data_IF_754217347866
#
_entry.id   IF_754217347866
#
_cell.length_a   1.000
_cell.length_b   1.000
_cell.length_c   1.000
_cell.angle_alpha   90.00
_cell.angle_beta   90.00
_cell.angle_gamma   90.00
#
_symmetry.space_group_name_H-M   'P 1'
#
loop_
_entity.id
_entity.type
_entity.pdbx_description
1 polymer ?
#
# COMPACT_ATOMS: atom_id res chain seq x y z
N UNK A 1 -34.27 9.84 -52.59
CA UNK A 1 -32.76 9.26 -52.82
C UNK A 1 -32.07 10.21 -51.77
N UNK A 2 -31.53 9.86 -51.56
CA UNK A 2 -31.24 7.96 -51.03
C UNK A 2 -31.28 7.96 -49.15
N UNK A 3 -31.71 6.53 -48.84
CA UNK A 3 -31.55 5.54 -47.83
C UNK A 3 -30.57 4.74 -47.72
N UNK A 4 -29.37 5.28 -46.66
CA UNK A 4 -28.52 4.34 -45.96
C UNK A 4 -28.39 2.95 -46.07
N UNK A 5 -27.81 2.04 -46.80
CA UNK A 5 -27.88 0.63 -45.75
C UNK A 5 -27.48 0.56 -44.55
N UNK A 6 -28.51 -0.05 -43.88
CA UNK A 6 -28.19 -0.47 -42.34
C UNK A 6 -27.59 -2.10 -42.18
N UNK A 7 -25.63 -2.45 -42.33
CA UNK A 7 -25.39 -3.56 -42.25
C UNK A 7 -26.25 -4.16 -40.86
N UNK A 8 -26.74 -5.31 -40.60
CA UNK A 8 -27.21 -6.08 -39.52
C UNK A 8 -26.21 -6.91 -39.60
N UNK A 9 -24.97 -7.23 -38.98
CA UNK A 9 -23.92 -7.94 -38.39
C UNK A 9 -24.94 -9.10 -37.66
N UNK A 10 -25.66 -9.90 -38.26
CA UNK A 10 -25.79 -11.04 -36.95
C UNK A 10 -24.70 -11.76 -36.65
N UNK A 11 -24.49 -11.61 -35.60
CA UNK A 11 -23.53 -12.65 -34.90
C UNK A 11 -24.29 -13.70 -33.52
N UNK A 12 -25.13 -14.66 -34.36
CA UNK A 12 -25.84 -15.61 -33.92
C UNK A 12 -24.91 -16.65 -32.63
N UNK A 13 -24.29 -15.74 -31.95
CA UNK A 13 -23.96 -16.37 -31.07
C UNK A 13 -24.39 -17.02 -29.77
N UNK A 14 -25.41 -18.44 -30.06
CA UNK A 14 -25.66 -18.80 -29.20
C UNK A 14 -25.06 -19.55 -28.36
N UNK A 15 -24.16 -19.15 -26.92
CA UNK A 15 -24.42 -19.51 -26.09
C UNK A 15 -24.84 -20.81 -25.41
N UNK A 16 -24.33 -22.14 -25.32
CA UNK A 16 -24.69 -23.49 -24.79
C UNK A 16 -25.24 -23.69 -23.37
N UNK A 17 -25.86 -22.78 -22.56
CA UNK A 17 -25.92 -22.55 -21.04
C UNK A 17 -26.51 -23.69 -21.15
N UNK A 18 -25.31 -25.03 -20.76
CA UNK A 18 -26.23 -26.56 -19.76
C UNK A 18 -26.11 -25.90 -18.66
N UNK A 19 -27.38 -25.55 -17.84
CA UNK A 19 -27.46 -26.11 -16.70
C UNK A 19 -26.45 -25.26 -15.49
N UNK A 20 -25.42 -24.73 -15.59
CA UNK A 20 -24.94 -23.71 -14.31
C UNK A 20 -24.52 -22.55 -14.60
N UNK A 21 -25.41 -21.69 -15.47
CA UNK A 21 -25.83 -20.79 -15.69
C UNK A 21 -26.48 -19.81 -14.28
N UNK A 22 -25.05 -19.18 -13.44
CA UNK A 22 -26.46 -18.93 -12.38
C UNK A 22 -27.62 -17.45 -13.19
N UNK A 23 -28.84 -17.64 -12.88
CA UNK A 23 -29.75 -17.16 -13.87
C UNK A 23 -29.49 -15.57 -13.49
N UNK A 24 -29.76 -15.13 -15.12
CA UNK A 24 -29.11 -13.52 -15.36
C UNK A 24 -29.32 -12.75 -13.89
N UNK A 25 -28.48 -12.45 -12.59
CA UNK A 25 -28.80 -11.58 -11.89
C UNK A 25 -28.73 -10.00 -11.65
N UNK A 26 -30.15 -10.08 -11.57
CA UNK A 26 -30.86 -8.63 -11.77
C UNK A 26 -30.15 -7.88 -10.83
N UNK A 27 -29.93 -6.49 -11.17
CA UNK A 27 -28.92 -6.13 -10.71
C UNK A 27 -29.21 -5.57 -8.86
N UNK A 28 -31.01 -6.08 -8.84
CA UNK A 28 -31.25 -6.11 -7.36
C UNK A 28 -30.97 -7.25 -6.62
N UNK A 29 -31.12 -8.01 -7.33
CA UNK A 29 -30.72 -9.79 -6.93
C UNK A 29 -29.00 -9.41 -6.36
N UNK A 30 -28.26 -8.86 -7.19
CA UNK A 30 -26.95 -8.91 -7.21
C UNK A 30 -26.59 -7.89 -5.82
N UNK A 31 -27.44 -6.97 -5.63
CA UNK A 31 -27.71 -5.83 -4.52
C UNK A 31 -27.90 -6.54 -3.21
N UNK A 32 -29.00 -7.58 -3.13
CA UNK A 32 -29.47 -8.59 -2.31
C UNK A 32 -28.36 -9.05 -1.86
N UNK A 33 -27.82 -9.88 -2.51
CA UNK A 33 -26.71 -10.84 -2.55
C UNK A 33 -25.54 -9.62 -1.63
N UNK A 34 -25.35 -9.27 -1.92
CA UNK A 34 -24.15 -8.24 -1.50
C UNK A 34 -24.73 -7.75 0.30
N UNK A 35 -25.84 -7.54 0.07
CA UNK A 35 -25.92 -6.87 1.55
C UNK A 35 -26.56 -8.61 2.29
N UNK A 36 -26.65 -9.25 1.64
CA UNK A 36 -27.37 -10.73 2.74
C UNK A 36 -25.82 -11.13 3.01
N UNK A 37 -24.14 -10.95 2.26
CA UNK A 37 -23.53 -11.34 2.69
C UNK A 37 -22.48 -10.81 3.20
N UNK A 38 -23.36 -9.92 4.57
CA UNK A 38 -23.21 -9.39 5.83
C UNK A 38 -21.60 -9.48 6.08
N UNK A 39 -20.51 -9.23 5.65
CA UNK A 39 -19.15 -9.10 6.39
C UNK A 39 -18.84 -7.90 6.74
N UNK A 40 -19.66 -7.07 7.29
CA UNK A 40 -19.59 -5.57 7.88
C UNK A 40 -18.54 -5.32 8.65
N UNK A 41 -18.80 -6.56 9.75
CA UNK A 41 -17.37 -6.27 10.34
C UNK A 41 -16.15 -6.42 10.28
N UNK A 42 -16.02 -7.62 9.19
CA UNK A 42 -14.87 -7.85 7.94
C UNK A 42 -14.67 -6.61 7.80
N UNK A 43 -14.89 -5.80 7.26
CA UNK A 43 -14.63 -4.67 6.56
C UNK A 43 -14.49 -3.37 7.51
N UNK A 44 -15.30 -3.30 8.74
CA UNK A 44 -14.36 -2.27 9.71
C UNK A 44 -13.19 -3.01 9.98
N UNK A 45 -12.95 -4.37 9.84
CA UNK A 45 -11.61 -4.73 10.78
C UNK A 45 -10.75 -3.94 9.87
N UNK A 46 -10.61 -4.16 8.46
CA UNK A 46 -9.75 -4.33 7.28
C UNK A 46 -9.46 -2.55 6.94
N UNK A 47 -10.60 -1.96 7.52
CA UNK A 47 -10.69 -0.15 7.37
C UNK A 47 -10.01 0.30 8.76
N UNK A 48 -10.38 -0.55 9.64
CA UNK A 48 -9.04 -0.16 10.99
C UNK A 48 -8.16 -0.52 10.91
N UNK A 49 -7.58 -1.59 9.99
CA UNK A 49 -5.97 -1.87 10.13
C UNK A 49 -5.68 -0.37 9.35
N UNK A 50 -6.10 -0.58 8.32
CA UNK A 50 -5.62 0.10 6.91
C UNK A 50 -5.18 1.99 7.50
N UNK A 51 -6.52 2.16 8.10
CA UNK A 51 -6.65 3.56 9.03
C UNK A 51 -4.62 3.63 10.12
N UNK A 52 -4.87 2.59 10.81
CA UNK A 52 -4.15 2.99 11.81
C UNK A 52 -2.61 2.60 10.69
N UNK A 53 -2.64 1.76 9.55
CA UNK A 53 -1.34 1.64 8.87
C UNK A 53 -1.00 2.94 8.54
N UNK A 54 -2.09 3.89 8.09
CA UNK A 54 -1.85 5.28 7.62
C UNK A 54 -1.35 6.15 8.56
N UNK A 55 -1.96 6.26 9.60
CA UNK A 55 -1.41 6.98 11.16
C UNK A 55 -0.08 6.70 11.47
N UNK A 56 -0.05 5.12 11.64
CA UNK A 56 1.80 5.48 11.76
C UNK A 56 2.98 5.72 10.44
N UNK A 57 2.51 5.53 9.14
CA UNK A 57 3.08 6.43 8.42
C UNK A 57 3.50 7.99 8.56
N UNK A 58 2.12 8.41 9.03
CA UNK A 58 2.31 10.26 9.36
C UNK A 58 2.93 10.15 10.70
N UNK A 59 2.92 9.51 11.53
CA UNK A 59 3.92 9.62 13.01
C UNK A 59 5.27 9.66 12.57
N UNK A 60 5.88 8.84 11.68
CA UNK A 60 6.97 8.40 11.07
C UNK A 60 7.55 9.73 10.30
N UNK A 61 6.62 10.05 9.41
CA UNK A 61 6.68 11.34 8.52
C UNK A 61 6.98 12.60 9.21
N UNK A 62 6.45 12.68 10.33
CA UNK A 62 6.20 13.71 11.51
C UNK A 62 7.45 13.52 12.12
N UNK A 63 8.36 12.58 12.80
CA UNK A 63 9.66 12.62 13.42
C UNK A 63 10.30 12.41 12.68
N UNK A 64 10.43 11.80 10.86
CA UNK A 64 11.83 12.10 10.02
C UNK A 64 12.49 13.61 10.29
N UNK A 65 11.60 14.76 9.80
CA UNK A 65 11.55 15.99 10.35
C UNK A 65 12.41 16.41 11.53
N UNK A 66 11.79 16.18 12.54
CA UNK A 66 12.95 16.39 13.73
C UNK A 66 14.22 15.60 13.83
N UNK A 67 14.30 14.32 13.42
CA UNK A 67 15.43 13.62 13.13
C UNK A 67 16.21 14.65 12.24
N UNK A 68 16.05 14.87 11.25
CA UNK A 68 17.00 15.78 10.53
C UNK A 68 17.84 16.85 11.29
N UNK A 69 16.64 18.03 11.87
CA UNK A 69 16.91 18.32 12.28
C UNK A 69 17.97 18.30 13.94
N UNK A 70 17.76 17.44 14.50
CA UNK A 70 18.79 16.88 15.64
C UNK A 70 19.80 16.26 14.97
N UNK A 71 19.76 15.85 13.93
CA UNK A 71 20.82 15.15 13.17
C UNK A 71 21.94 16.31 13.06
N UNK A 72 21.69 17.41 12.51
CA UNK A 72 22.34 18.57 11.95
C UNK A 72 22.82 19.01 13.81
N UNK A 73 22.54 19.03 14.60
CA UNK A 73 23.16 20.04 15.85
C UNK A 73 24.08 18.70 16.63
N UNK A 74 23.57 17.62 16.60
CA UNK A 74 23.95 16.73 17.65
C UNK A 74 25.55 15.53 16.68
N UNK A 75 25.05 16.07 15.05
CA UNK A 75 26.70 15.39 14.75
C UNK A 75 27.53 17.18 13.81
N UNK A 76 27.22 18.06 14.01
CA UNK A 76 27.72 19.84 13.65
C UNK A 76 27.94 18.91 11.94
N UNK A 77 27.37 18.76 11.60
CA UNK A 77 27.03 18.48 10.53
C UNK A 77 26.22 19.58 8.98
N UNK A 78 27.22 19.65 8.11
CA UNK A 78 26.93 20.69 7.04
C UNK A 78 25.32 20.41 6.64
N UNK A 79 24.94 21.80 6.42
CA UNK A 79 23.33 21.58 5.20
C UNK A 79 23.29 20.23 4.59
N UNK A 80 24.12 20.01 3.84
CA UNK A 80 24.69 19.21 2.43
C UNK A 80 24.48 18.48 2.63
N UNK A 81 24.51 17.44 3.91
CA UNK A 81 24.47 16.10 4.73
C UNK A 81 23.28 15.81 5.53
N UNK A 82 22.81 16.97 5.60
CA UNK A 82 21.05 16.61 5.86
C UNK A 82 20.17 16.25 4.50
N UNK A 83 20.68 16.59 3.40
CA UNK A 83 20.20 16.81 1.84
C UNK A 83 20.16 15.10 1.80
N UNK A 84 21.56 14.30 1.91
CA UNK A 84 22.37 12.81 1.73
C UNK A 84 21.55 12.44 2.47
N UNK A 85 20.93 12.29 3.66
CA UNK A 85 19.99 11.45 4.67
C UNK A 85 18.30 11.39 3.99
N UNK A 86 17.94 12.26 3.52
CA UNK A 86 16.72 12.84 2.95
C UNK A 86 16.76 11.30 1.88
N UNK A 87 17.63 12.09 0.37
CA UNK A 87 18.05 10.91 -0.76
C UNK A 87 18.12 9.89 -0.04
N UNK A 88 18.92 9.25 0.45
CA UNK A 88 19.49 8.12 0.93
C UNK A 88 17.82 6.91 1.76
N UNK A 89 16.69 7.98 2.09
CA UNK A 89 15.70 7.41 3.28
C UNK A 89 15.19 7.26 1.81
N UNK A 90 14.66 8.30 0.21
CA UNK A 90 13.85 8.19 -0.48
C UNK A 90 14.54 7.13 -1.56
N UNK A 91 15.80 6.22 -1.89
CA UNK A 91 16.18 5.14 -2.59
C UNK A 91 15.37 3.66 -1.59
N UNK A 92 15.86 4.20 -0.42
CA UNK A 92 15.07 3.00 0.26
C UNK A 92 13.82 2.86 0.23
N UNK A 93 13.19 4.05 0.28
CA UNK A 93 11.43 3.83 0.13
C UNK A 93 11.11 2.97 -1.69
N UNK A 94 11.80 3.69 -2.36
CA UNK A 94 11.84 3.12 -3.60
C UNK A 94 11.40 1.62 -3.91
N UNK A 95 13.12 0.89 -3.30
CA UNK A 95 13.39 -0.42 -3.76
C UNK A 95 12.43 -0.89 -2.37
N UNK A 96 12.37 -0.63 -1.35
CA UNK A 96 10.61 -1.30 -0.80
C UNK A 96 9.34 -1.34 -1.52
N UNK A 97 9.48 -0.78 -1.96
CA UNK A 97 7.91 0.03 -2.71
C UNK A 97 8.01 -0.99 -3.86
N UNK A 98 9.10 -0.77 -4.70
CA UNK A 98 10.11 -2.25 -5.80
C UNK A 98 9.36 -3.67 -5.40
N UNK A 99 9.60 -3.78 -4.38
CA UNK A 99 10.00 -5.56 -3.90
C UNK A 99 8.14 -5.54 -2.80
N UNK A 100 7.32 -5.11 -2.31
CA UNK A 100 6.73 -5.10 -1.22
C UNK A 100 4.99 -4.92 -2.02
N UNK A 101 5.48 -4.20 -3.38
CA UNK A 101 4.39 -4.28 -4.21
C UNK A 101 3.72 -5.74 -4.69
N UNK A 102 4.34 -6.12 -5.78
CA UNK A 102 4.19 -7.68 -5.85
C UNK A 102 4.02 -8.70 -4.51
N UNK A 103 4.56 -8.61 -3.71
CA UNK A 103 4.33 -9.31 -2.30
C UNK A 103 3.47 -9.20 -2.33
N UNK A 104 3.04 -8.09 -2.01
CA UNK A 104 1.15 -7.69 -1.10
C UNK A 104 0.61 -8.15 -2.47
N UNK A 105 0.45 -8.39 -3.65
CA UNK A 105 -0.35 -8.95 -4.55
C UNK A 105 -0.56 -10.66 -4.15
N UNK A 106 0.64 -11.64 -3.96
CA UNK A 106 1.03 -12.45 -4.12
C UNK A 106 0.63 -13.42 -2.46
N UNK A 107 0.97 -12.36 -1.70
CA UNK A 107 0.87 -13.40 -0.08
C UNK A 107 -0.45 -12.62 0.61
N UNK A 108 -0.94 -11.47 -0.11
CA UNK A 108 -2.32 -11.33 0.22
C UNK A 108 -2.42 -9.59 1.01
N UNK A 109 -2.83 -8.94 0.94
CA UNK A 109 -2.44 -7.61 1.57
C UNK A 109 -2.88 -7.72 2.91
N UNK A 110 -3.25 -8.27 3.37
CA UNK A 110 -3.64 -7.98 5.11
C UNK A 110 -2.19 -8.07 5.85
N UNK A 111 -1.62 -9.21 5.15
CA UNK A 111 -0.49 -10.11 5.61
C UNK A 111 0.96 -9.32 5.60
N UNK A 112 1.08 -8.69 4.33
CA UNK A 112 1.92 -7.73 4.44
C UNK A 112 1.85 -6.45 4.70
N UNK A 113 0.95 -5.64 5.23
CA UNK A 113 0.11 -4.75 5.85
C UNK A 113 0.86 -5.20 7.22
N UNK A 114 1.19 -6.24 7.98
CA UNK A 114 1.55 -6.44 9.38
C UNK A 114 3.24 -6.59 9.44
N UNK A 115 3.48 -7.23 8.47
CA UNK A 115 4.69 -6.87 8.14
C UNK A 115 5.64 -6.05 8.36
N UNK A 116 5.08 -4.92 7.28
CA UNK A 116 5.66 -3.82 7.08
C UNK A 116 5.63 -2.52 8.20
N UNK A 117 4.06 -2.71 8.89
CA UNK A 117 4.47 -2.33 10.45
C UNK A 117 5.03 -2.76 10.86
N UNK A 118 5.28 -3.66 11.70
CA UNK A 118 5.97 -4.36 12.24
C UNK A 118 7.47 -4.05 12.13
N UNK A 119 7.85 -4.39 10.85
CA UNK A 119 9.58 -3.38 10.28
C UNK A 119 9.51 -2.13 10.92
N UNK A 120 8.75 -1.70 10.21
CA UNK A 120 9.09 0.27 10.87
C UNK A 120 8.83 0.63 12.16
N UNK A 121 8.46 -0.17 13.27
CA UNK A 121 8.27 -0.32 14.31
C UNK A 121 9.39 -0.31 15.31
N UNK A 122 10.29 -1.92 14.30
CA UNK A 122 10.95 -2.19 14.74
C UNK A 122 12.76 -1.44 14.75
N UNK A 123 13.11 -1.36 13.11
CA UNK A 123 13.92 -0.69 12.60
C UNK A 123 13.62 0.89 13.23
N UNK A 124 12.78 1.34 13.41
CA UNK A 124 12.23 2.63 13.79
C UNK A 124 12.74 2.69 15.61
N UNK A 125 12.45 2.09 16.48
CA UNK A 125 13.21 1.59 17.41
C UNK A 125 14.68 1.47 17.50
N UNK A 126 15.37 0.08 16.93
CA UNK A 126 16.24 0.39 16.43
C UNK A 126 17.42 1.67 16.20
N UNK A 127 16.88 2.60 15.49
CA UNK A 127 17.27 3.52 15.21
C UNK A 127 17.40 4.79 16.07
N UNK A 128 16.72 4.44 16.98
CA UNK A 128 16.89 5.22 18.24
C UNK A 128 17.96 5.06 19.40
N UNK A 129 18.77 3.57 18.86
CA UNK A 129 19.86 3.48 19.95
C UNK A 129 20.99 3.72 19.64
N UNK A 130 20.81 3.70 18.19
CA UNK A 130 22.25 3.84 17.00
C UNK A 130 23.36 4.53 17.40
N UNK A 131 24.46 4.07 17.67
CA UNK A 131 25.81 5.05 18.54
C UNK A 131 26.23 6.05 17.06
N UNK A 132 26.28 6.00 15.92
CA UNK A 132 27.02 6.08 14.83
C UNK A 132 26.19 6.59 14.25
N UNK A 133 26.61 7.70 13.06
CA UNK A 133 25.65 8.54 12.33
C UNK A 133 25.28 7.31 11.27
N UNK A 134 26.68 6.58 10.44
CA UNK A 134 26.21 5.73 9.90
C UNK A 134 25.50 4.60 9.97
N UNK A 135 25.53 3.97 11.19
CA UNK A 135 24.25 3.06 11.86
C UNK A 135 23.25 3.41 11.85
N UNK A 136 22.98 4.79 12.03
CA UNK A 136 21.57 5.63 12.05
C UNK A 136 21.15 5.47 10.72
N UNK A 137 21.78 5.67 9.71
CA UNK A 137 21.36 6.08 8.22
C UNK A 137 21.05 4.60 7.93
N UNK A 138 22.13 3.68 7.97
CA UNK A 138 21.66 2.47 7.31
C UNK A 138 20.01 1.71 8.13
N UNK A 139 20.10 2.21 9.22
CA UNK A 139 18.78 1.54 9.56
C UNK A 139 17.43 2.35 9.30
N UNK A 140 17.75 3.84 9.09
CA UNK A 140 16.65 4.53 8.64
C UNK A 140 16.50 3.98 6.89
N UNK A 141 17.16 3.73 6.03
CA UNK A 141 16.78 3.26 4.63
C UNK A 141 16.40 1.89 5.01
N UNK A 142 16.63 1.21 5.98
CA UNK A 142 15.93 0.25 6.46
C UNK A 142 14.69 -0.09 6.83
N UNK A 143 14.23 1.38 7.64
CA UNK A 143 13.19 1.56 7.74
C UNK A 143 12.07 1.72 6.83
N UNK A 144 12.77 2.62 5.43
CA UNK A 144 11.94 2.55 4.07
C UNK A 144 11.66 1.28 3.70
N UNK A 145 12.48 0.45 3.76
CA UNK A 145 12.18 -0.82 2.98
C UNK A 145 10.97 -1.71 3.17
#
# INVERSE_FOLDING_TARGET
NPHLPSVYMSTNFTMNTNNDAKPPMTLNAVLDDIAATGNGLWYVRVVLILSLNMALLAVEINMMTFVVYCAEDTWDLSDSAGDVLVDLVLVGCFLGTMIWGPVADVIGRMHVLWITMAGMVIFGMLSAIAPTFAIFVILRFLTGF
#
